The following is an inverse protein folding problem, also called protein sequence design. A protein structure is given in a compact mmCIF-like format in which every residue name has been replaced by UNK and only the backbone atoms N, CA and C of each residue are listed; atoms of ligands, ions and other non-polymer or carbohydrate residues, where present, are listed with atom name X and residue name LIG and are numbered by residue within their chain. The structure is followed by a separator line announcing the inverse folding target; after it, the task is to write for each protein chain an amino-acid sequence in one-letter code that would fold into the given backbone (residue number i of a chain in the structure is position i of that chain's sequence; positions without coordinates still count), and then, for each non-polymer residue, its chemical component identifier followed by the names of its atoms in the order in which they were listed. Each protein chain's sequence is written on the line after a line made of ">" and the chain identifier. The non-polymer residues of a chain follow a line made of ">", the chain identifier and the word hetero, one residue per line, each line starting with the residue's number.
data_IF_793632078111
#
_entry.id   IF_793632078111
#
_cell.length_a   1.000
_cell.length_b   1.000
_cell.length_c   1.000
_cell.angle_alpha   90.00
_cell.angle_beta   90.00
_cell.angle_gamma   90.00
#
_symmetry.space_group_name_H-M   'P 1'
#
loop_
_entity.id
_entity.type
_entity.pdbx_description
1 polymer ?
#
# COMPACT_ATOMS: atom_id res chain seq x y z
N UNK A 1 7.43 -4.90 -25.68
CA UNK A 1 7.71 -5.44 -24.66
C UNK A 1 9.31 -5.09 -24.10
N UNK A 2 8.59 -4.18 -22.61
CA UNK A 2 10.49 -4.19 -22.10
C UNK A 2 11.04 -5.37 -22.12
N UNK A 3 12.81 -5.54 -21.70
CA UNK A 3 13.18 -6.62 -21.22
C UNK A 3 13.39 -6.77 -20.26
N UNK A 4 13.24 -8.02 -19.86
CA UNK A 4 13.02 -9.00 -18.64
C UNK A 4 14.12 -8.91 -18.05
N UNK A 5 14.22 -8.07 -16.34
CA UNK A 5 15.39 -7.52 -15.78
C UNK A 5 15.64 -8.85 -14.93
N UNK A 6 17.07 -9.53 -14.55
CA UNK A 6 17.50 -9.96 -13.51
C UNK A 6 17.82 -9.46 -12.07
N UNK A 7 17.21 -10.11 -11.27
CA UNK A 7 16.45 -9.78 -9.82
C UNK A 7 17.95 -10.10 -8.90
N UNK A 8 18.81 -9.13 -8.27
CA UNK A 8 19.92 -10.21 -7.71
C UNK A 8 19.36 -10.66 -6.06
N UNK A 9 17.84 -10.50 -5.87
CA UNK A 9 18.10 -11.43 -4.22
C UNK A 9 16.20 -12.23 -4.93
N UNK A 10 16.24 -12.55 -5.90
CA UNK A 10 15.09 -13.01 -6.14
C UNK A 10 15.38 -13.97 -7.62
N UNK A 11 15.06 -15.66 -7.78
CA UNK A 11 15.15 -16.37 -8.37
C UNK A 11 14.07 -16.36 -9.61
N UNK A 12 13.34 -14.96 -9.82
CA UNK A 12 12.38 -14.77 -10.85
C UNK A 12 13.20 -13.47 -11.25
N UNK A 13 12.55 -13.14 -12.53
CA UNK A 13 13.13 -12.19 -13.41
C UNK A 13 11.69 -11.34 -13.43
N UNK A 14 12.54 -9.55 -13.34
CA UNK A 14 11.47 -8.57 -13.29
C UNK A 14 10.87 -8.05 -14.45
N UNK A 15 9.88 -8.07 -14.17
CA UNK A 15 8.93 -7.86 -16.18
C UNK A 15 8.75 -6.10 -15.88
N UNK A 16 9.33 -5.02 -16.52
CA UNK A 16 8.56 -3.78 -16.72
C UNK A 16 7.81 -3.38 -17.87
N UNK A 17 6.73 -2.91 -17.74
CA UNK A 17 5.55 -2.39 -19.14
C UNK A 17 5.32 -1.54 -18.94
N UNK A 18 5.21 -0.76 -19.78
CA UNK A 18 5.26 1.01 -20.20
C UNK A 18 3.23 0.86 -20.91
N UNK A 19 2.09 0.64 -19.99
CA UNK A 19 0.73 0.27 -20.49
C UNK A 19 0.19 2.12 -19.92
N UNK A 20 -0.16 2.73 -21.34
CA UNK A 20 -0.57 3.61 -21.74
C UNK A 20 -2.48 3.53 -21.08
N UNK A 21 -2.13 3.86 -19.98
CA UNK A 21 -3.26 4.33 -19.15
C UNK A 21 -3.94 5.47 -19.49
N UNK A 22 -5.43 5.98 -19.73
CA UNK A 22 -5.46 7.32 -19.98
C UNK A 22 -5.78 7.49 -18.11
N UNK A 23 -5.24 9.21 -18.36
CA UNK A 23 -5.11 9.41 -16.96
C UNK A 23 -6.23 9.35 -15.93
N UNK A 24 -6.06 8.77 -14.78
CA UNK A 24 -7.42 8.44 -13.63
C UNK A 24 -8.38 9.39 -13.92
N UNK A 25 -9.54 8.91 -14.04
CA UNK A 25 -10.61 9.51 -14.43
C UNK A 25 -9.93 11.01 -13.34
N UNK A 26 -9.70 12.38 -13.74
CA UNK A 26 -10.00 13.53 -13.12
C UNK A 26 -11.57 14.22 -12.81
N UNK A 27 -12.01 13.33 -11.34
CA UNK A 27 -13.45 13.54 -11.10
C UNK A 27 -14.73 12.36 -11.15
N UNK A 28 -14.76 11.55 -10.39
CA UNK A 28 -16.12 10.93 -10.55
C UNK A 28 -15.54 9.30 -9.76
N UNK A 29 -14.51 8.65 -10.09
CA UNK A 29 -14.65 7.14 -9.40
C UNK A 29 -13.54 7.46 -8.21
N UNK A 30 -13.43 7.40 -7.28
CA UNK A 30 -12.26 7.47 -6.50
C UNK A 30 -11.63 6.01 -6.11
N UNK A 31 -10.44 6.48 -6.93
CA UNK A 31 -9.49 4.77 -6.13
C UNK A 31 -8.99 4.62 -5.19
N UNK A 32 -9.70 3.21 -4.80
CA UNK A 32 -9.58 2.35 -3.99
C UNK A 32 -8.28 2.01 -3.72
N UNK A 33 -7.27 2.54 -2.95
CA UNK A 33 -5.70 1.76 -2.51
C UNK A 33 -5.41 1.86 -1.31
N UNK A 34 -5.50 0.49 -0.87
CA UNK A 34 -4.68 0.34 0.36
C UNK A 34 -3.92 1.03 0.70
N UNK A 35 -3.24 1.50 2.29
CA UNK A 35 -2.27 2.21 2.48
C UNK A 35 -1.49 0.88 2.89
N UNK A 36 -0.63 0.59 2.76
CA UNK A 36 0.44 -0.63 3.44
C UNK A 36 1.22 -0.09 4.19
N UNK A 37 1.56 1.04 4.37
CA UNK A 37 2.38 1.41 5.85
C UNK A 37 1.58 1.70 6.94
N UNK A 38 0.50 1.82 6.79
CA UNK A 38 -0.40 1.99 8.27
C UNK A 38 -0.23 0.47 9.01
N UNK A 39 -0.54 -0.76 7.65
CA UNK A 39 -0.36 -2.23 8.80
C UNK A 39 1.07 -2.35 9.23
N UNK A 40 2.12 -1.54 8.29
CA UNK A 40 3.84 -2.32 9.14
C UNK A 40 4.03 -1.11 10.09
N UNK A 41 2.76 -0.48 10.63
CA UNK A 41 3.29 0.40 12.11
C UNK A 41 2.47 -0.79 13.22
N UNK A 42 3.51 -1.90 14.13
CA UNK A 42 3.34 -2.90 14.83
C UNK A 42 2.48 -2.15 16.35
N UNK A 43 2.41 -0.72 16.60
CA UNK A 43 2.22 -0.84 17.66
C UNK A 43 0.49 0.31 17.37
N UNK A 44 0.33 0.78 16.38
CA UNK A 44 -0.90 0.98 15.63
C UNK A 44 -1.43 -0.32 15.54
N UNK A 45 -1.13 -1.27 14.78
CA UNK A 45 -2.00 -2.33 14.69
C UNK A 45 -1.99 -3.32 16.30
N UNK A 46 -1.43 -3.23 16.95
CA UNK A 46 -1.62 -3.80 18.34
C UNK A 46 -3.02 -2.92 19.17
N UNK A 47 -2.83 -1.22 19.16
CA UNK A 47 -3.58 -0.48 19.89
C UNK A 47 -5.08 -1.06 19.17
N UNK A 48 -5.31 -0.95 17.22
CA UNK A 48 -6.32 -1.13 16.79
C UNK A 48 -6.91 -2.72 17.22
N UNK A 49 -6.25 -3.71 17.51
CA UNK A 49 -6.82 -4.57 18.07
C UNK A 49 -6.96 -4.62 19.62
N UNK A 50 -7.30 -3.50 20.29
CA UNK A 50 -7.38 -3.50 21.61
C UNK A 50 -8.89 -4.26 21.62
N UNK A 51 -9.11 -4.49 23.02
CA UNK A 51 -10.18 -4.91 23.45
C UNK A 51 -10.73 -6.33 22.74
N UNK A 52 -9.79 -6.94 22.14
CA UNK A 52 -10.20 -8.61 21.74
C UNK A 52 -10.89 -9.47 22.45
N UNK A 53 -12.14 -9.48 22.89
CA UNK A 53 -12.67 -10.85 23.56
C UNK A 53 -14.15 -10.79 22.47
N UNK A 54 -13.84 -11.54 21.64
CA UNK A 54 -15.27 -12.36 20.76
C UNK A 54 -16.15 -12.90 21.55
N UNK A 55 -17.21 -12.39 21.76
CA UNK A 55 -18.21 -13.25 22.61
C UNK A 55 -18.52 -14.35 22.06
N UNK A 56 -18.77 -15.53 22.17
CA UNK A 56 -18.79 -16.92 21.71
C UNK A 56 -18.50 -18.11 22.76
N UNK A 57 -19.57 -19.11 23.16
CA UNK A 57 -19.09 -20.51 23.70
C UNK A 57 -18.50 -21.42 22.84
N UNK A 58 -18.71 -21.06 21.60
CA UNK A 58 -18.10 -22.34 20.54
C UNK A 58 -16.87 -21.91 19.92
N UNK A 59 -16.60 -22.93 19.46
CA UNK A 59 -15.34 -22.59 18.47
C UNK A 59 -15.79 -22.05 17.42
N UNK A 60 -16.65 -22.42 16.94
CA UNK A 60 -17.11 -21.67 15.32
C UNK A 60 -17.36 -20.19 15.92
N UNK A 61 -17.92 -19.74 16.61
CA UNK A 61 -18.47 -18.27 17.42
C UNK A 61 -17.06 -17.62 17.56
N UNK A 62 -16.48 -18.15 18.60
CA UNK A 62 -14.96 -17.65 18.58
C UNK A 62 -14.40 -17.35 17.27
N UNK A 63 -14.32 -18.22 16.33
CA UNK A 63 -13.55 -17.86 14.79
C UNK A 63 -13.67 -16.88 14.40
N UNK A 64 -15.71 -16.53 13.99
CA UNK A 64 -16.37 -15.40 13.51
C UNK A 64 -16.18 -14.34 13.78
N UNK A 65 -15.77 -13.86 15.40
CA UNK A 65 -15.59 -13.51 16.18
C UNK A 65 -14.76 -12.96 15.95
N UNK A 66 -13.23 -13.55 15.56
CA UNK A 66 -12.32 -13.04 15.46
C UNK A 66 -11.97 -12.44 14.24
N UNK A 67 -12.73 -13.54 13.09
CA UNK A 67 -12.52 -12.60 11.81
C UNK A 67 -13.46 -11.41 11.28
N UNK A 68 -14.21 -10.72 12.02
CA UNK A 68 -14.80 -9.96 11.58
C UNK A 68 -14.02 -8.75 12.76
N UNK A 69 -13.77 -8.78 13.69
CA UNK A 69 -12.69 -8.10 14.74
C UNK A 69 -11.72 -7.60 13.83
N UNK A 70 -10.73 -8.72 13.56
CA UNK A 70 -9.49 -8.73 12.81
C UNK A 70 -10.11 -7.62 11.39
N UNK A 71 -11.12 -7.80 10.78
CA UNK A 71 -11.43 -7.22 9.33
C UNK A 71 -11.66 -5.75 10.25
N UNK A 72 -12.45 -5.31 10.63
CA UNK A 72 -12.71 -4.09 11.43
C UNK A 72 -11.60 -3.26 11.87
N UNK A 73 -10.64 -4.08 12.43
CA UNK A 73 -9.14 -3.49 12.89
C UNK A 73 -8.00 -3.21 11.88
N UNK A 74 -8.61 -3.88 10.55
CA UNK A 74 -7.72 -3.64 8.84
C UNK A 74 -8.30 -2.62 8.40
N UNK A 75 -9.18 -1.81 8.42
CA UNK A 75 -10.44 -0.89 8.07
C UNK A 75 -9.84 0.44 8.81
N UNK A 76 -9.85 0.35 9.97
CA UNK A 76 -9.13 1.35 10.83
C UNK A 76 -7.90 1.85 10.69
N UNK A 77 -6.77 1.18 10.40
CA UNK A 77 -5.30 0.89 10.32
C UNK A 77 -4.96 1.45 8.97
N UNK A 78 -5.90 0.82 7.79
CA UNK A 78 -5.68 0.88 6.66
C UNK A 78 -6.87 1.43 5.86
N UNK A 79 -7.63 2.32 6.10
CA UNK A 79 -9.06 2.99 5.86
C UNK A 79 -8.53 2.86 4.23
N UNK A 80 -9.64 2.14 3.21
CA UNK A 80 -9.87 2.07 2.09
C UNK A 80 -10.20 3.68 2.34
N UNK A 81 -9.39 4.09 1.06
CA UNK A 81 -9.51 5.91 0.78
C UNK A 81 -8.59 6.17 -0.33
N UNK A 82 -9.07 7.47 -1.13
CA UNK A 82 -7.99 7.81 -2.44
C UNK A 82 -7.00 8.18 -1.74
N UNK A 83 -6.17 7.43 -2.47
CA UNK A 83 -4.73 7.95 -2.40
C UNK A 83 -4.35 9.21 -2.98
N UNK A 84 -4.61 10.25 -2.40
CA UNK A 84 -4.26 11.64 -2.74
C UNK A 84 -3.10 11.34 -3.32
N UNK A 85 -3.00 11.45 -4.40
CA UNK A 85 -1.14 11.76 -5.12
C UNK A 85 -0.45 13.45 -4.27
N UNK A 86 0.22 12.39 -3.69
CA UNK A 86 0.76 13.51 -2.38
C UNK A 86 1.71 13.97 -3.15
N UNK A 87 1.69 15.25 -4.05
CA UNK A 87 2.87 16.15 -4.35
C UNK A 87 3.83 16.59 -3.11
N UNK A 88 3.89 15.53 -2.54
CA UNK A 88 5.09 16.31 -1.39
C UNK A 88 6.57 15.07 -1.66
N UNK A 89 7.14 15.74 -2.11
CA UNK A 89 8.54 14.99 -1.86
C UNK A 89 8.42 14.33 -0.72
N UNK A 90 9.20 13.29 -0.74
CA UNK A 90 9.63 12.28 0.14
C UNK A 90 10.65 13.14 1.38
N UNK A 91 10.34 13.08 2.46
CA UNK A 91 11.58 14.39 3.47
C UNK A 91 12.91 14.04 3.22
N UNK A 92 13.29 12.78 2.65
CA UNK A 92 14.74 12.63 2.04
C UNK A 92 15.17 12.26 0.48
N UNK A 93 14.03 12.99 0.14
CA UNK A 93 14.20 13.28 -1.59
C UNK A 93 14.55 15.05 -1.69
N UNK A 94 15.92 15.39 -1.72
CA UNK A 94 16.11 16.52 -1.56
C UNK A 94 16.44 16.95 -2.80
N UNK A 95 17.00 18.03 -3.80
CA UNK A 95 16.19 18.69 -4.55
C UNK A 95 17.70 17.86 -5.46
N UNK A 96 19.03 18.27 -5.03
CA UNK A 96 20.14 17.13 -5.74
C UNK A 96 19.55 15.74 -6.07
N UNK A 97 19.21 14.59 -5.25
CA UNK A 97 18.22 13.19 -5.98
C UNK A 97 17.02 13.62 -7.02
N UNK A 98 16.76 14.91 -7.30
CA UNK A 98 15.27 15.37 -8.08
C UNK A 98 16.11 15.92 -9.48
N UNK A 99 17.84 16.54 -9.64
CA UNK A 99 18.40 17.21 -9.98
C UNK A 99 18.60 15.62 -10.94
N UNK A 100 19.33 14.50 -10.62
CA UNK A 100 19.89 13.28 -10.62
C UNK A 100 18.64 12.47 -10.84
N UNK A 101 17.89 12.48 -11.30
CA UNK A 101 16.82 11.76 -11.54
C UNK A 101 16.09 12.62 -13.01
N UNK A 102 16.07 13.94 -12.98
CA UNK A 102 16.03 14.41 -14.10
C UNK A 102 16.80 14.15 -14.78
N UNK A 103 18.28 14.48 -14.73
CA UNK A 103 19.35 14.16 -15.64
C UNK A 103 19.46 12.43 -16.43
N UNK A 104 19.23 11.48 -15.18
CA UNK A 104 19.02 10.35 -15.58
C UNK A 104 17.86 10.39 -16.67
N UNK A 105 16.78 11.03 -16.56
CA UNK A 105 15.50 10.47 -17.68
C UNK A 105 15.79 11.55 -19.06
N UNK A 106 16.91 12.09 -18.45
CA UNK A 106 17.24 12.82 -20.34
C UNK A 106 18.56 11.86 -21.11
N UNK A 107 18.91 10.97 -20.54
CA UNK A 107 20.26 10.40 -20.76
C UNK A 107 19.63 9.02 -21.42
N UNK A 108 17.96 8.54 -21.18
CA UNK A 108 17.14 7.36 -21.70
C UNK A 108 16.27 8.29 -22.73
#
# INVERSE_FOLDING_TARGET
>A
MSPSMKVPWSDHYALKARIDFPPPPCLGGEPIWARPQRLMDPDRFRQALRDLAPPGDSLTELVEGWNIQLLAAIDEIAPKGPLRPRRNWAPWFTEELGKMKRDLRRLE
#
